data_IF_455823399348
#
_entry.id   IF_455823399348
#
_cell.length_a   1.000
_cell.length_b   1.000
_cell.length_c   1.000
_cell.angle_alpha   90.00
_cell.angle_beta   90.00
_cell.angle_gamma   90.00
#
_symmetry.space_group_name_H-M   'P 1'
#
loop_
_entity.id
_entity.type
_entity.pdbx_description
1 polymer ?
#
# COMPACT_ATOMS: atom_id res chain seq x y z
N UNK A 1 -7.88 34.84 -1.21
CA UNK A 1 -8.63 34.20 -1.06
C UNK A 1 -8.14 33.11 -0.83
N UNK A 2 -7.77 31.95 -0.19
CA UNK A 2 -7.40 30.57 -0.78
C UNK A 2 -9.02 29.57 -0.91
N UNK A 3 -8.64 29.51 -2.16
CA UNK A 3 -10.39 28.23 -2.84
C UNK A 3 -10.21 27.05 -2.07
N UNK A 4 -11.07 27.05 -1.78
CA UNK A 4 -11.20 25.26 -0.75
C UNK A 4 -10.65 24.26 -1.93
N UNK A 5 -10.71 24.58 -2.95
CA UNK A 5 -10.35 23.62 -4.09
C UNK A 5 -8.72 23.39 -3.65
N UNK A 6 -8.13 24.60 -3.81
CA UNK A 6 -6.59 24.89 -2.95
C UNK A 6 -6.23 24.36 -2.21
N UNK A 7 -6.85 24.55 -1.10
CA UNK A 7 -6.96 23.50 0.21
C UNK A 7 -6.93 22.19 0.15
N UNK A 8 -8.16 21.94 -0.42
CA UNK A 8 -8.03 20.11 -0.69
C UNK A 8 -6.98 19.67 -1.50
N UNK A 9 -6.58 20.51 -2.64
CA UNK A 9 -5.25 19.41 -3.31
C UNK A 9 -4.24 19.19 -2.73
N UNK A 10 -3.75 20.69 -2.21
CA UNK A 10 -2.78 20.60 -0.85
C UNK A 10 -2.60 19.28 -0.29
N UNK A 11 -3.88 19.10 0.68
CA UNK A 11 -4.40 18.18 1.69
C UNK A 11 -4.03 16.22 0.91
N UNK A 12 -4.61 16.74 -0.55
CA UNK A 12 -4.00 15.30 -1.29
C UNK A 12 -2.95 14.93 -1.53
N UNK A 13 -2.12 16.12 -1.82
CA UNK A 13 -0.59 15.92 -2.39
C UNK A 13 -0.08 15.69 -1.03
N UNK A 14 0.06 16.11 0.42
CA UNK A 14 0.72 15.85 1.46
C UNK A 14 -0.03 13.90 1.66
N UNK A 15 -0.91 13.71 1.77
CA UNK A 15 -1.30 12.73 2.23
C UNK A 15 -0.77 11.44 1.04
N UNK A 16 -0.99 11.65 -0.42
CA UNK A 16 0.17 11.03 -1.25
C UNK A 16 1.44 10.69 -0.53
N UNK A 17 2.15 11.99 -0.03
CA UNK A 17 3.41 11.73 0.18
C UNK A 17 3.90 11.21 1.09
N UNK A 18 3.22 11.34 2.56
CA UNK A 18 2.71 10.12 3.45
C UNK A 18 2.99 8.93 3.32
N UNK A 19 1.67 8.23 2.26
CA UNK A 19 1.56 7.02 1.60
C UNK A 19 2.99 6.43 0.95
N UNK A 20 3.66 7.41 0.14
CA UNK A 20 4.95 7.00 -1.32
C UNK A 20 5.95 6.88 0.78
N UNK A 21 5.80 7.71 1.13
CA UNK A 21 7.27 7.50 2.28
C UNK A 21 6.91 6.21 3.08
N UNK A 22 5.61 5.95 3.75
CA UNK A 22 5.50 4.37 4.27
C UNK A 22 5.88 3.83 3.25
N UNK A 23 5.69 3.52 1.56
CA UNK A 23 5.78 2.11 1.29
C UNK A 23 6.97 2.65 0.98
N UNK A 24 7.91 3.38 0.37
CA UNK A 24 9.25 3.75 0.01
C UNK A 24 10.67 3.45 0.92
N UNK A 25 10.14 3.92 2.36
CA UNK A 25 10.83 4.25 3.61
C UNK A 25 10.57 2.73 4.85
N UNK A 26 9.64 3.08 5.02
CA UNK A 26 9.18 2.27 6.46
C UNK A 26 8.68 0.99 6.17
N UNK A 27 8.10 0.62 5.28
CA UNK A 27 8.06 -0.90 4.64
C UNK A 27 8.71 -1.69 4.48
N UNK A 28 10.24 -0.83 4.11
CA UNK A 28 11.56 -1.68 3.73
C UNK A 28 12.17 -2.03 5.06
N UNK A 29 12.00 -1.81 6.09
CA UNK A 29 12.43 -2.74 6.81
C UNK A 29 12.16 -4.39 6.73
N UNK A 30 12.46 -5.17 8.31
CA UNK A 30 12.49 -6.27 7.88
C UNK A 30 11.26 -6.65 8.70
N UNK A 31 10.13 -5.86 9.41
CA UNK A 31 8.61 -6.20 9.15
C UNK A 31 8.25 -5.94 8.45
N UNK A 32 8.32 -4.65 7.53
CA UNK A 32 7.94 -4.29 6.25
C UNK A 32 7.86 -5.59 5.22
N UNK A 33 9.11 -6.21 4.65
CA UNK A 33 8.89 -7.33 4.19
C UNK A 33 8.40 -8.51 4.46
N UNK A 34 8.37 -8.69 6.07
CA UNK A 34 7.89 -9.74 6.82
C UNK A 34 6.33 -10.10 5.95
N UNK A 35 5.45 -8.42 6.08
CA UNK A 35 4.32 -8.46 5.46
C UNK A 35 4.03 -8.45 4.79
N UNK A 36 4.79 -7.87 3.33
CA UNK A 36 5.00 -8.63 2.19
C UNK A 36 4.73 -10.20 1.61
N UNK A 37 5.44 -10.28 2.10
CA UNK A 37 6.18 -12.16 1.83
C UNK A 37 4.75 -12.80 2.44
N UNK A 38 3.90 -12.45 3.54
CA UNK A 38 2.45 -12.89 3.91
C UNK A 38 1.72 -12.81 3.32
N UNK A 39 1.54 -11.35 2.86
CA UNK A 39 0.50 -11.38 1.96
C UNK A 39 0.42 -11.87 0.32
N UNK A 40 2.13 -12.17 0.47
CA UNK A 40 2.37 -12.84 -0.90
C UNK A 40 2.12 -14.28 -1.09
N UNK A 41 2.48 -14.79 0.26
CA UNK A 41 1.57 -16.49 0.20
C UNK A 41 0.32 -16.42 0.58
N UNK A 42 -0.10 -15.92 1.45
CA UNK A 42 -1.78 -16.29 1.02
C UNK A 42 -2.85 -15.41 0.13
N UNK A 43 -1.68 -15.21 -1.04
CA UNK A 43 -2.13 -14.97 -2.22
C UNK A 43 -1.82 -16.22 -3.36
N UNK A 44 -0.83 -15.97 -2.86
CA UNK A 44 -0.47 -17.87 -3.95
C UNK A 44 -1.21 -18.98 -3.47
N UNK A 45 -1.71 -18.83 -1.90
CA UNK A 45 -2.62 -20.23 -1.63
C UNK A 45 -4.29 -19.86 -2.62
N UNK A 46 -4.32 -18.81 -2.36
CA UNK A 46 -5.33 -18.61 -2.76
C UNK A 46 -5.64 -18.99 -4.57
N UNK A 47 -4.29 -18.64 -5.14
CA UNK A 47 -4.28 -18.83 -6.30
C UNK A 47 -4.64 -19.91 -6.82
N UNK A 48 -3.43 -21.15 -6.14
CA UNK A 48 -3.44 -22.53 -5.99
C UNK A 48 -4.56 -22.93 -5.32
N UNK A 49 -5.42 -22.71 -4.83
CA UNK A 49 -6.76 -23.44 -4.16
C UNK A 49 -7.92 -23.47 -5.62
N UNK A 50 -7.57 -21.73 -6.11
CA UNK A 50 -8.95 -21.53 -6.96
C UNK A 50 -8.21 -22.43 -8.62
N UNK A 51 -6.80 -22.82 -8.84
CA UNK A 51 -6.59 -23.80 -10.14
C UNK A 51 -7.02 -24.84 -9.67
N UNK A 52 -7.39 -25.62 -8.41
CA UNK A 52 -7.86 -26.99 -7.94
C UNK A 52 -9.29 -27.14 -7.91
N UNK A 53 -10.00 -26.12 -8.26
CA UNK A 53 -11.26 -26.11 -8.06
C UNK A 53 -12.14 -26.77 -9.70
N UNK A 54 -10.95 -27.81 -10.41
CA UNK A 54 -11.65 -28.02 -11.44
C UNK A 54 -11.93 -29.76 -11.41
#
# INVERSE_FOLDING_TARGET
MFSHKVFLEGCTNELRRICDYFVEEAMQDDLGQKLKSEVLEDMLKIAHDLENLE
#
